data_IF_866056886042
#
_entry.id   IF_866056886042
#
_cell.length_a   1.000
_cell.length_b   1.000
_cell.length_c   1.000
_cell.angle_alpha   90.00
_cell.angle_beta   90.00
_cell.angle_gamma   90.00
#
_symmetry.space_group_name_H-M   'P 1'
#
loop_
_entity.id
_entity.type
_entity.pdbx_description
1 polymer ?
#
# COMPACT_ATOMS: atom_id res chain seq x y z
N UNK A 1 2.27 31.05 6.91
CA UNK A 1 3.53 30.45 6.32
C UNK A 1 2.99 28.81 6.93
N UNK A 2 2.43 28.31 8.37
CA UNK A 2 2.02 27.07 9.06
C UNK A 2 0.48 26.56 7.88
N UNK A 3 -0.40 27.58 7.32
CA UNK A 3 -1.48 26.68 7.24
C UNK A 3 -0.78 26.52 5.38
N UNK A 4 -0.37 26.80 5.16
CA UNK A 4 0.02 26.69 3.49
C UNK A 4 0.10 25.19 3.30
N UNK A 5 1.69 25.27 4.22
CA UNK A 5 2.59 23.88 4.68
C UNK A 5 2.02 22.93 4.64
N UNK A 6 1.13 22.82 5.46
CA UNK A 6 -0.19 21.92 5.86
C UNK A 6 -1.66 21.60 4.80
N UNK A 7 -1.91 22.44 4.02
CA UNK A 7 -2.73 22.67 2.88
C UNK A 7 -1.86 21.89 1.84
N UNK A 8 -0.69 22.11 1.61
CA UNK A 8 0.05 21.54 0.57
C UNK A 8 0.26 20.50 0.86
N UNK A 9 0.52 20.10 2.30
CA UNK A 9 0.79 18.43 2.55
C UNK A 9 -0.64 17.49 2.58
N UNK A 10 -1.76 18.16 3.30
CA UNK A 10 -3.17 17.59 3.04
C UNK A 10 -3.27 17.56 1.39
N UNK A 11 -3.18 18.23 0.28
CA UNK A 11 -3.42 17.55 -0.75
C UNK A 11 -2.58 16.60 -1.11
N UNK A 12 -1.06 16.38 -1.02
CA UNK A 12 -0.02 15.55 -1.51
C UNK A 12 -0.72 14.42 -1.00
N UNK A 13 -1.18 14.53 0.44
CA UNK A 13 -1.47 13.06 0.84
C UNK A 13 -2.99 12.73 0.30
N UNK A 14 -3.68 13.52 -0.44
CA UNK A 14 -5.07 13.14 -0.79
C UNK A 14 -4.81 12.24 -2.32
N UNK A 15 -3.78 13.01 -2.89
CA UNK A 15 -3.30 12.95 -3.99
C UNK A 15 -2.78 11.21 -4.31
N UNK A 16 -2.09 10.79 -3.09
CA UNK A 16 -1.28 9.95 -3.12
C UNK A 16 -2.07 8.55 -2.66
N UNK A 17 -3.32 9.21 -1.09
CA UNK A 17 -4.57 8.08 -1.51
C UNK A 17 -4.64 7.92 -2.54
N UNK A 18 -5.50 8.55 -3.46
CA UNK A 18 -6.39 8.04 -4.66
C UNK A 18 -5.21 7.52 -5.64
N UNK A 19 -4.26 7.94 -5.80
CA UNK A 19 -3.46 7.12 -6.39
C UNK A 19 -2.89 5.40 -6.20
N UNK A 20 -2.66 5.56 -4.97
CA UNK A 20 -2.41 4.51 -4.15
C UNK A 20 -3.76 3.30 -4.15
N UNK A 21 -4.71 3.93 -4.04
CA UNK A 21 -6.08 3.11 -4.09
C UNK A 21 -6.58 2.46 -5.30
N UNK A 22 -6.00 3.22 -6.26
CA UNK A 22 -6.47 2.60 -7.89
C UNK A 22 -5.49 1.85 -8.11
N UNK A 23 -3.90 1.99 -7.68
CA UNK A 23 -2.66 0.72 -7.65
C UNK A 23 -3.64 0.34 -7.35
N UNK A 24 -3.65 -0.19 -6.00
CA UNK A 24 -3.87 -1.33 -5.00
C UNK A 24 -4.64 -2.02 -5.79
N UNK A 25 -6.09 -1.65 -6.08
CA UNK A 25 -7.07 -2.21 -7.17
C UNK A 25 -6.54 -3.23 -7.96
N UNK A 26 -5.80 -2.20 -8.65
CA UNK A 26 -5.41 -2.76 -9.97
C UNK A 26 -3.97 -3.66 -9.72
N UNK A 27 -3.50 -3.72 -8.71
CA UNK A 27 -2.06 -5.05 -7.99
C UNK A 27 -3.30 -6.25 -7.79
N UNK A 28 -4.35 -5.69 -7.11
CA UNK A 28 -5.11 -7.20 -6.62
C UNK A 28 -5.35 -7.76 -7.86
N UNK A 29 -5.97 -6.91 -8.91
CA UNK A 29 -6.37 -7.53 -10.11
C UNK A 29 -5.19 -8.34 -10.52
N UNK A 30 -3.90 -7.95 -10.72
CA UNK A 30 -2.74 -8.36 -11.53
C UNK A 30 -2.16 -9.77 -10.78
N UNK A 31 -2.14 -9.70 -9.38
CA UNK A 31 -1.61 -10.67 -8.53
C UNK A 31 -2.40 -11.77 -8.87
N UNK A 32 -3.64 -11.62 -8.39
CA UNK A 32 -4.90 -13.17 -8.73
C UNK A 32 -4.61 -13.88 -9.37
N UNK A 33 -4.43 -13.49 -10.45
CA UNK A 33 -4.25 -14.27 -11.75
C UNK A 33 -2.72 -15.01 -11.70
N UNK A 34 -1.59 -13.91 -11.27
CA UNK A 34 -0.22 -14.61 -11.32
C UNK A 34 -0.26 -15.31 -10.07
N UNK A 35 -0.26 -15.44 -8.94
CA UNK A 35 -0.31 -16.48 -7.91
C UNK A 35 -0.97 -17.10 -8.38
N UNK A 36 -2.53 -17.26 -9.05
CA UNK A 36 -3.01 -18.63 -8.97
C UNK A 36 -1.98 -19.72 -10.09
N UNK A 37 -1.85 -18.85 -11.44
CA UNK A 37 -0.36 -19.61 -12.76
C UNK A 37 0.69 -20.08 -11.65
N UNK A 38 1.28 -19.44 -11.15
CA UNK A 38 2.47 -19.52 -10.53
C UNK A 38 2.81 -20.82 -9.71
N UNK A 39 1.51 -20.59 -8.27
CA UNK A 39 1.25 -21.97 -7.71
C UNK A 39 0.92 -22.72 -8.30
N UNK A 40 -0.29 -22.65 -9.18
CA UNK A 40 -1.00 -24.15 -9.87
C UNK A 40 -0.12 -24.58 -11.41
N UNK A 41 1.79 -23.53 -11.21
CA UNK A 41 2.90 -24.40 -12.01
C UNK A 41 3.41 -25.13 -11.55
N UNK A 42 4.06 -24.83 -9.74
CA UNK A 42 4.57 -25.19 -9.44
C UNK A 42 4.22 -26.42 -8.46
N UNK A 43 3.07 -26.08 -8.48
CA UNK A 43 2.35 -27.81 -7.68
C UNK A 43 2.04 -28.33 -9.02
N UNK A 44 2.05 -27.88 -10.28
CA UNK A 44 1.79 -28.86 -11.31
C UNK A 44 2.96 -29.70 -12.07
N UNK A 45 4.20 -28.93 -12.37
CA UNK A 45 5.79 -29.22 -12.82
C UNK A 45 6.46 -29.96 -11.02
N UNK A 46 5.57 -30.42 -9.91
CA UNK A 46 6.37 -31.48 -9.51
C UNK A 46 7.95 -30.86 -8.54
N UNK A 47 8.39 -29.78 -8.79
CA UNK A 47 9.52 -29.38 -8.12
C UNK A 47 8.89 -29.20 -6.27
N UNK A 48 7.58 -29.34 -6.41
CA UNK A 48 7.43 -29.35 -4.77
C UNK A 48 7.44 -31.15 -4.02
N UNK A 49 7.04 -31.45 -5.22
CA UNK A 49 6.88 -33.17 -4.64
C UNK A 49 8.51 -33.80 -4.31
N UNK A 50 9.44 -33.15 -4.82
CA UNK A 50 11.40 -33.58 -4.47
C UNK A 50 11.62 -33.45 -2.56
N UNK A 51 10.41 -32.01 -1.79
CA UNK A 51 10.74 -31.78 -0.58
C UNK A 51 9.88 -32.89 -0.22
N UNK A 52 10.45 -33.85 0.54
CA UNK A 52 9.55 -35.78 0.95
C UNK A 52 8.48 -35.28 1.79
N UNK A 53 8.57 -33.95 2.09
CA UNK A 53 7.13 -34.29 3.26
C UNK A 53 6.30 -33.34 2.71
N UNK A 54 5.91 -32.98 1.25
CA UNK A 54 5.11 -32.25 0.51
C UNK A 54 4.51 -32.46 -0.58
N UNK A 55 5.28 -33.72 -1.09
CA UNK A 55 4.85 -34.72 -2.14
C UNK A 55 2.85 -35.58 -1.73
N UNK A 56 2.88 -35.74 -0.76
CA UNK A 56 1.79 -36.45 -0.18
C UNK A 56 0.56 -35.46 -0.03
N UNK A 57 1.33 -34.10 0.16
CA UNK A 57 0.51 -32.93 0.41
C UNK A 57 0.15 -32.64 -0.81
N UNK A 58 0.65 -32.70 -1.95
CA UNK A 58 0.32 -32.12 -3.31
C UNK A 58 -0.55 -33.06 -4.40
N UNK A 59 -1.43 -34.06 -3.42
CA UNK A 59 -2.58 -34.47 -4.01
C UNK A 59 -3.20 -33.89 -3.90
N UNK A 60 -3.58 -33.20 -2.64
CA UNK A 60 -4.84 -32.54 -2.01
C UNK A 60 -4.29 -31.22 -1.75
N UNK A 61 -3.52 -30.25 -2.87
CA UNK A 61 -3.68 -29.13 -3.05
C UNK A 61 -4.72 -28.31 -4.07
N UNK A 62 -5.54 -28.78 -3.74
CA UNK A 62 -7.24 -28.26 -3.49
C UNK A 62 -6.81 -26.88 -4.18
N UNK A 63 -7.56 -26.30 -5.52
CA UNK A 63 -7.96 -25.24 -6.43
C UNK A 63 -7.60 -23.95 -5.56
N UNK A 64 -6.68 -23.48 -4.88
CA UNK A 64 -6.82 -22.46 -4.26
C UNK A 64 -7.29 -20.97 -4.88
N UNK A 65 -8.73 -21.12 -4.31
CA UNK A 65 -9.85 -20.22 -5.20
C UNK A 65 -9.30 -19.10 -4.44
N UNK A 66 -8.53 -17.83 -4.85
CA UNK A 66 -8.75 -16.38 -3.86
C UNK A 66 -9.62 -15.51 -4.56
N UNK A 67 -10.55 -15.41 -3.49
CA UNK A 67 -11.70 -14.20 -4.03
C UNK A 67 -11.28 -12.83 -3.47
N UNK A 68 -11.02 -11.98 -4.58
CA UNK A 68 -10.85 -10.62 -4.13
C UNK A 68 -11.88 -10.05 -3.20
N UNK A 69 -12.00 -10.13 -2.31
CA UNK A 69 -13.43 -9.37 -1.90
C UNK A 69 -13.33 -7.65 -1.79
N UNK A 70 -14.11 -7.07 -2.85
CA UNK A 70 -13.42 -5.55 -2.75
C UNK A 70 -14.90 -4.72 -2.42
N UNK A 71 -15.08 -5.15 -0.96
CA UNK A 71 -16.43 -4.30 -0.53
C UNK A 71 -16.29 -2.54 -0.57
N UNK A 72 -17.12 -2.06 -0.59
CA UNK A 72 -17.08 -0.35 -0.51
C UNK A 72 -16.76 -0.09 1.06
N UNK A 73 -16.70 -0.68 2.61
CA UNK A 73 -16.11 -0.62 3.26
C UNK A 73 -14.67 -0.39 3.28
N UNK A 74 -14.02 -1.48 2.57
CA UNK A 74 -12.57 -1.84 2.26
C UNK A 74 -11.94 -0.57 1.61
N UNK A 75 -12.85 0.14 0.49
CA UNK A 75 -12.55 0.93 -0.16
C UNK A 75 -11.85 2.47 0.89
N UNK A 76 -13.21 2.59 1.34
CA UNK A 76 -13.60 3.51 2.06
C UNK A 76 -12.87 4.10 3.56
N UNK A 77 -12.62 2.79 3.96
CA UNK A 77 -11.27 2.35 5.25
C UNK A 77 -10.11 3.08 4.26
N UNK A 78 -9.89 2.52 3.31
CA UNK A 78 -8.68 2.29 2.75
C UNK A 78 -8.45 3.86 2.30
N UNK A 79 -9.36 4.59 1.79
CA UNK A 79 -9.22 6.45 1.50
C UNK A 79 -9.33 7.10 2.74
N UNK A 80 -9.81 6.60 4.00
CA UNK A 80 -9.49 7.21 5.25
C UNK A 80 -8.04 7.23 5.85
N UNK A 81 -7.53 5.97 5.98
CA UNK A 81 -6.35 5.41 6.47
C UNK A 81 -5.21 5.67 5.09
N UNK A 82 -5.72 6.75 4.28
CA UNK A 82 -4.36 7.18 3.22
C UNK A 82 -4.30 8.61 3.66
N UNK A 83 -5.86 9.16 3.62
CA UNK A 83 -5.73 10.43 4.22
C UNK A 83 -4.93 10.94 5.66
N UNK A 84 -5.44 9.49 6.42
CA UNK A 84 -4.70 10.19 7.60
C UNK A 84 -3.81 9.76 7.35
N UNK A 85 -2.88 8.89 6.68
CA UNK A 85 -1.48 8.54 6.68
C UNK A 85 -0.63 9.87 6.63
N UNK A 86 -1.15 10.61 5.14
CA UNK A 86 -0.77 11.61 4.54
C UNK A 86 -0.67 12.72 5.66
N UNK A 87 -1.64 13.25 6.37
CA UNK A 87 -2.13 14.07 7.33
C UNK A 87 -0.87 13.46 7.95
N UNK A 88 -0.84 12.51 8.71
CA UNK A 88 0.28 11.92 10.22
C UNK A 88 2.08 12.22 9.42
N UNK A 89 2.37 12.38 8.47
CA UNK A 89 3.12 12.60 7.16
C UNK A 89 3.73 13.98 7.31
N UNK A 90 2.31 14.83 7.02
CA UNK A 90 3.14 16.60 7.08
C UNK A 90 3.19 16.89 8.34
N UNK A 91 2.38 16.29 9.52
CA UNK A 91 2.45 17.35 10.80
C UNK A 91 3.76 17.19 11.20
N UNK A 92 4.57 15.98 11.50
CA UNK A 92 5.72 15.82 11.37
C UNK A 92 6.74 16.89 11.27
N UNK A 93 6.76 17.26 9.67
CA UNK A 93 7.86 18.20 9.23
C UNK A 93 7.14 19.80 9.25
N UNK A 94 5.62 19.94 9.17
CA UNK A 94 5.03 21.29 9.80
C UNK A 94 5.61 21.71 11.00
N UNK A 95 5.64 20.98 11.91
CA UNK A 95 6.36 20.94 13.42
C UNK A 95 7.47 21.56 13.72
N UNK A 96 7.97 20.65 13.02
CA UNK A 96 9.75 20.70 12.50
C UNK A 96 9.77 22.05 12.21
N UNK A 97 9.30 22.80 10.98
CA UNK A 97 9.66 23.80 10.57
C UNK A 97 8.52 25.27 10.61
N UNK A 98 7.71 24.95 12.08
CA UNK A 98 7.14 26.14 12.76
C UNK A 98 8.17 26.22 13.79
N UNK A 99 9.00 25.94 13.71
CA UNK A 99 9.97 26.22 15.07
C UNK A 99 10.97 26.68 14.69
N UNK A 100 11.50 27.01 13.56
CA UNK A 100 12.78 27.64 12.83
C UNK A 100 12.01 29.47 12.96
N UNK A 101 13.13 30.04 13.70
CA UNK A 101 12.85 31.49 14.52
C UNK A 101 13.50 31.79 12.90
N UNK A 102 12.47 32.46 12.46
CA UNK A 102 12.67 33.66 10.74
C UNK A 102 13.55 34.94 11.06
N UNK A 103 14.27 35.23 12.50
CA UNK A 103 15.21 35.92 12.85
C UNK A 103 16.77 35.60 12.30
N UNK A 104 16.83 34.60 11.99
CA UNK A 104 18.21 33.69 11.62
C UNK A 104 18.88 34.22 10.08
N UNK A 105 17.35 34.01 9.34
CA UNK A 105 17.74 34.02 8.00
C UNK A 105 18.04 35.54 7.19
N UNK A 106 17.55 36.05 8.60
CA UNK A 106 18.22 37.71 7.80
C UNK A 106 19.55 38.25 8.36
N UNK A 107 20.45 37.66 9.22
CA UNK A 107 21.85 37.63 10.01
C UNK A 107 23.13 37.25 8.74
N UNK A 108 22.11 36.42 7.29
CA UNK A 108 23.09 35.65 6.51
C UNK A 108 22.89 36.25 5.16
N UNK A 109 22.59 37.49 5.24
CA UNK A 109 22.32 38.10 3.92
C UNK A 109 23.55 39.33 4.03
#
# INVERSE_FOLDING_TARGET
MLKLFMLESTVIGAMGSAIGLVLGIALTYAIAPLLLRTGALLLRTGAVRAIGFAGRLGRSATTITLQPVITLENIALALVLGIAVGVLAGIYPAYRAAKMKSVEALRYV
#
